data_IF_940059280714
#
_entry.id   IF_940059280714
#
_cell.length_a   1.000
_cell.length_b   1.000
_cell.length_c   1.000
_cell.angle_alpha   90.00
_cell.angle_beta   90.00
_cell.angle_gamma   90.00
#
_symmetry.space_group_name_H-M   'P 1'
#
loop_
_entity.id
_entity.type
_entity.pdbx_description
1 polymer ?
#
# COMPACT_ATOMS: atom_id res chain seq x y z
N UNK A 1 -7.93 0.57 5.50
CA UNK A 1 -7.37 -0.10 4.82
C UNK A 1 -6.69 0.51 3.70
N UNK A 2 -6.61 1.63 3.07
CA UNK A 2 -5.66 2.50 2.70
C UNK A 2 -4.58 2.89 3.33
N UNK A 3 -4.71 3.49 4.62
CA UNK A 3 -3.68 3.67 5.49
C UNK A 3 -2.64 2.92 5.79
N UNK A 4 -3.70 1.35 6.42
CA UNK A 4 -2.88 0.21 7.09
C UNK A 4 -2.15 -0.22 5.44
N UNK A 5 -2.44 -0.30 4.21
CA UNK A 5 -1.44 -0.64 3.39
C UNK A 5 -0.07 0.05 3.28
N UNK A 6 -0.26 1.42 3.52
CA UNK A 6 1.01 2.12 3.10
C UNK A 6 1.37 2.24 4.89
N UNK A 7 1.20 2.11 5.89
CA UNK A 7 1.49 1.83 7.71
C UNK A 7 2.56 0.69 6.84
N UNK A 8 1.79 -0.41 7.03
CA UNK A 8 2.41 -1.88 6.81
C UNK A 8 3.81 -1.85 5.89
N UNK A 9 3.30 -1.66 4.39
CA UNK A 9 4.42 -1.48 3.81
C UNK A 9 5.84 -0.07 4.16
N UNK A 10 5.47 0.53 5.00
CA UNK A 10 6.41 1.62 5.29
C UNK A 10 7.11 0.66 6.88
N UNK A 11 6.81 -0.15 7.48
CA UNK A 11 7.26 -0.87 8.39
C UNK A 11 7.86 -2.42 8.00
N UNK A 12 8.13 -2.28 6.48
CA UNK A 12 8.36 -3.14 5.99
C UNK A 12 8.10 -4.47 5.59
N UNK A 13 6.92 -5.05 5.91
CA UNK A 13 5.55 -5.68 4.94
C UNK A 13 5.47 -5.52 3.78
N UNK A 14 6.25 -6.33 2.51
CA UNK A 14 5.97 -6.61 1.67
C UNK A 14 4.60 -6.83 0.97
N UNK A 15 4.58 -6.42 -0.62
CA UNK A 15 3.24 -6.39 -1.29
C UNK A 15 2.04 -7.29 -0.68
N UNK A 16 2.73 -8.70 -0.81
CA UNK A 16 2.15 -10.02 -1.14
C UNK A 16 1.52 -10.06 0.85
N UNK A 17 2.72 -9.85 1.27
CA UNK A 17 2.70 -10.07 3.17
C UNK A 17 1.22 -9.07 3.44
N UNK A 18 1.36 -8.20 2.77
CA UNK A 18 0.05 -6.71 2.95
C UNK A 18 -1.18 -7.06 2.52
N UNK A 19 -0.70 -7.70 1.34
CA UNK A 19 -2.29 -8.22 0.89
C UNK A 19 -3.18 -9.70 1.43
N UNK A 20 -2.03 -10.73 1.90
CA UNK A 20 -2.39 -12.11 2.62
C UNK A 20 -3.03 -11.44 4.10
N UNK A 21 -2.29 -10.21 4.84
CA UNK A 21 -2.95 -9.93 6.39
C UNK A 21 -4.14 -9.24 5.69
N UNK A 22 -4.57 -8.26 4.82
CA UNK A 22 -5.52 -7.46 5.19
C UNK A 22 -6.30 -8.51 3.81
N UNK A 23 -6.54 -9.11 3.47
CA UNK A 23 -7.38 -10.37 2.69
C UNK A 23 -7.93 -9.56 1.46
N UNK A 24 -6.99 -8.74 0.56
CA UNK A 24 -7.44 -7.72 -0.15
C UNK A 24 -5.83 -8.39 -1.88
N UNK A 25 -6.80 -7.84 -3.26
CA UNK A 25 -5.82 -8.23 -3.73
C UNK A 25 -4.31 -7.51 -3.90
N UNK A 26 -3.05 -8.61 -4.66
CA UNK A 26 -2.25 -7.47 -4.22
C UNK A 26 -1.56 -6.11 -5.43
N UNK A 27 -2.45 -6.31 -6.56
CA UNK A 27 -3.19 -5.12 -7.04
C UNK A 27 -3.31 -4.22 -6.65
N UNK A 28 -4.58 -4.02 -5.54
CA UNK A 28 -5.00 -3.02 -4.70
C UNK A 28 -3.83 -2.67 -3.72
N UNK A 29 -3.02 -3.14 -3.45
CA UNK A 29 -1.72 -2.81 -2.54
C UNK A 29 -1.00 -1.94 -3.60
N UNK A 30 -0.71 -2.18 -4.75
CA UNK A 30 0.16 -1.54 -5.38
C UNK A 30 -0.47 -0.11 -5.89
N UNK A 31 -1.44 -0.45 -6.41
CA UNK A 31 -2.24 0.83 -6.60
C UNK A 31 -1.74 1.73 -5.54
N UNK A 32 -2.48 1.47 -4.16
CA UNK A 32 -2.53 2.36 -3.29
C UNK A 32 -1.23 2.85 -2.99
N UNK A 33 -0.34 2.31 -2.93
CA UNK A 33 1.13 3.07 -2.70
C UNK A 33 1.43 3.70 -4.09
N UNK A 34 1.05 3.74 -5.06
CA UNK A 34 1.46 4.59 -6.51
C UNK A 34 0.94 5.88 -6.37
N UNK A 35 -0.21 5.68 -5.92
CA UNK A 35 -1.64 6.43 -5.57
C UNK A 35 -0.85 7.68 -4.57
N UNK A 36 0.14 7.04 -3.32
CA UNK A 36 0.54 7.44 -2.18
C UNK A 36 1.87 8.78 -2.69
N UNK A 37 2.18 8.05 -3.83
CA UNK A 37 3.82 8.41 -4.11
C UNK A 37 3.64 9.67 -4.98
N UNK A 38 2.13 9.42 -5.91
CA UNK A 38 2.17 10.67 -6.84
C UNK A 38 1.54 11.57 -6.28
N UNK A 39 0.73 11.56 -5.18
CA UNK A 39 0.01 12.66 -4.21
C UNK A 39 1.01 13.90 -4.13
N UNK A 40 2.71 13.44 -3.79
CA UNK A 40 3.45 13.91 -3.44
C UNK A 40 4.21 15.02 -4.46
N UNK A 41 3.73 15.59 -6.31
CA UNK A 41 4.12 16.13 -6.76
C UNK A 41 3.44 17.12 -6.94
N UNK A 42 2.51 18.20 -6.29
CA UNK A 42 1.81 18.93 -6.85
C UNK A 42 1.47 19.95 -5.29
N UNK A 43 2.54 19.70 -4.33
CA UNK A 43 2.51 20.65 -3.37
C UNK A 43 3.70 21.37 -2.86
#
# INVERSE_FOLDING_TARGET
>A
VKQQISDMAMNGSGIRDTARVLGISPTTVIETLKKKFQAKSGE
#
